data_IF_308967004155
#
_entry.id   IF_308967004155
#
_cell.length_a   1.000
_cell.length_b   1.000
_cell.length_c   1.000
_cell.angle_alpha   90.00
_cell.angle_beta   90.00
_cell.angle_gamma   90.00
#
_symmetry.space_group_name_H-M   'P 1'
#
loop_
_entity.id
_entity.type
_entity.pdbx_description
1 polymer ?
#
# COMPACT_ATOMS: atom_id res chain seq x y z
N UNK A 1 21.63 2.07 3.74
CA UNK A 1 20.18 2.23 4.01
C UNK A 1 19.85 0.94 5.31
N UNK A 2 19.81 1.96 6.76
CA UNK A 2 19.03 1.05 7.94
C UNK A 2 17.60 0.05 7.64
N UNK A 3 17.46 -1.58 7.94
CA UNK A 3 16.22 -1.93 7.40
C UNK A 3 15.08 -1.16 8.59
N UNK A 4 15.05 -0.69 9.41
CA UNK A 4 14.29 -0.32 10.37
C UNK A 4 13.56 1.15 9.62
N UNK A 5 14.31 2.11 9.01
CA UNK A 5 14.49 3.10 8.06
C UNK A 5 13.42 2.51 6.99
N UNK A 6 13.98 1.22 6.11
CA UNK A 6 13.27 0.84 5.14
C UNK A 6 11.61 0.70 5.39
N UNK A 7 11.65 -0.04 6.82
CA UNK A 7 10.49 -0.47 6.87
C UNK A 7 9.42 0.43 7.63
N UNK A 8 10.13 1.46 7.74
CA UNK A 8 8.90 2.35 8.32
C UNK A 8 8.67 3.21 7.29
N UNK A 9 9.59 3.11 5.95
CA UNK A 9 8.98 4.06 4.63
C UNK A 9 8.08 3.21 4.08
N UNK A 10 8.22 1.97 4.21
CA UNK A 10 7.73 1.22 3.56
C UNK A 10 6.14 1.06 4.31
N UNK A 11 6.05 0.79 5.68
CA UNK A 11 4.64 1.59 6.33
C UNK A 11 3.77 2.18 5.80
N UNK A 12 4.69 3.94 5.93
CA UNK A 12 4.29 4.67 5.59
C UNK A 12 3.36 4.91 4.25
N UNK A 13 4.10 4.44 3.13
CA UNK A 13 3.87 3.76 1.70
C UNK A 13 2.40 3.21 1.63
N UNK A 14 2.21 2.52 3.03
CA UNK A 14 1.00 1.30 2.50
C UNK A 14 0.07 2.02 3.08
N UNK A 15 0.37 2.64 4.20
CA UNK A 15 -0.64 3.36 4.53
C UNK A 15 -1.59 4.57 3.72
N UNK A 16 -0.77 5.48 2.92
CA UNK A 16 -0.66 5.80 1.87
C UNK A 16 -1.50 5.12 0.84
N UNK A 17 -1.38 4.31 0.93
CA UNK A 17 -1.83 3.38 -0.55
C UNK A 17 -3.93 3.16 0.43
N UNK A 18 -3.21 3.04 1.29
CA UNK A 18 -5.07 2.17 1.73
C UNK A 18 -5.71 3.78 1.68
N UNK A 19 -5.56 4.67 2.06
CA UNK A 19 -6.34 5.93 2.50
C UNK A 19 -6.81 6.12 0.72
N UNK A 20 -6.04 6.17 -0.23
CA UNK A 20 -5.94 6.03 -1.18
C UNK A 20 -7.38 5.34 -1.77
N UNK A 21 -7.24 3.74 -1.41
CA UNK A 21 -8.00 2.56 -1.89
C UNK A 21 -9.55 3.55 -1.24
N UNK A 22 -9.47 3.43 0.69
CA UNK A 22 -10.75 4.02 1.09
C UNK A 22 -11.43 5.07 0.37
N UNK A 23 -10.58 6.07 -0.28
CA UNK A 23 -11.09 7.34 -0.79
C UNK A 23 -11.77 6.76 -2.00
N UNK A 24 -11.35 5.98 -3.52
CA UNK A 24 -11.39 5.85 -4.37
C UNK A 24 -12.59 5.09 -4.02
N UNK A 25 -12.67 3.98 -3.24
CA UNK A 25 -13.90 3.00 -2.98
C UNK A 25 -15.26 3.76 -2.68
N UNK A 26 -15.09 5.16 -2.18
CA UNK A 26 -16.30 5.93 -1.48
C UNK A 26 -16.62 7.12 -3.10
N UNK A 27 -16.10 7.22 -3.71
CA UNK A 27 -16.16 7.95 -4.89
C UNK A 27 -16.89 6.74 -6.04
N UNK A 28 -18.40 7.26 -6.29
CA UNK A 28 -19.05 6.81 -7.09
C UNK A 28 -18.84 6.22 -8.67
N UNK A 29 -17.62 7.68 -9.21
CA UNK A 29 -16.83 7.75 -10.32
C UNK A 29 -15.94 7.20 -10.49
N UNK A 30 -14.76 6.54 -9.35
CA UNK A 30 -13.79 5.83 -9.81
C UNK A 30 -14.01 4.66 -10.27
N UNK A 31 -13.59 4.08 -11.39
CA UNK A 31 -13.68 2.66 -12.07
C UNK A 31 -12.92 1.51 -10.88
N UNK A 32 -13.81 0.96 -11.60
CA UNK A 32 -13.18 -0.66 -10.74
C UNK A 32 -11.76 -0.97 -11.14
N UNK A 33 -10.95 -0.98 -12.45
CA UNK A 33 -9.63 -0.74 -12.74
C UNK A 33 -8.80 -0.12 -11.90
N UNK A 34 -9.32 1.13 -11.55
CA UNK A 34 -8.22 1.71 -10.45
C UNK A 34 -7.90 1.37 -9.29
N UNK A 35 -9.11 0.98 -8.69
CA UNK A 35 -9.77 0.25 -7.81
C UNK A 35 -8.33 -0.81 -7.67
N UNK A 36 -8.76 -1.74 -8.16
CA UNK A 36 -7.80 -3.21 -8.64
C UNK A 36 -6.81 -2.45 -8.30
N UNK A 37 -5.86 -1.70 -9.27
CA UNK A 37 -4.42 -1.62 -9.54
C UNK A 37 -4.16 -0.68 -7.86
N UNK A 38 -4.71 -0.08 -7.52
CA UNK A 38 -4.60 0.31 -6.31
C UNK A 38 -4.40 -0.52 -4.64
N UNK A 39 -5.46 -1.35 -4.64
CA UNK A 39 -5.29 -2.31 -4.36
C UNK A 39 -3.95 -3.34 -4.25
N UNK A 40 -3.60 -3.64 -5.10
CA UNK A 40 -2.74 -4.47 -6.10
C UNK A 40 -1.46 -3.86 -5.24
N UNK A 41 -1.26 -2.64 -5.36
CA UNK A 41 -0.15 -1.80 -5.05
C UNK A 41 -0.04 -1.82 -3.42
N UNK A 42 -1.01 -1.76 -3.13
CA UNK A 42 -1.32 -2.07 -1.36
C UNK A 42 -0.67 -3.30 -1.18
N UNK A 43 -1.20 -4.50 -1.17
CA UNK A 43 -0.67 -5.62 -1.10
C UNK A 43 0.92 -6.19 -1.71
N UNK A 44 1.54 -5.54 -2.75
CA UNK A 44 3.01 -5.92 -3.11
C UNK A 44 3.69 -4.97 -2.04
N UNK A 45 2.75 -4.05 -1.69
CA UNK A 45 4.06 -3.09 -0.52
C UNK A 45 3.81 -4.12 0.65
N UNK A 46 2.60 -4.41 1.39
CA UNK A 46 2.57 -5.22 2.46
C UNK A 46 3.02 -6.64 2.37
N UNK A 47 3.41 -7.21 1.24
CA UNK A 47 4.35 -8.32 1.35
C UNK A 47 5.94 -7.93 1.16
N UNK A 48 6.41 -7.22 0.59
CA UNK A 48 7.50 -6.45 1.07
C UNK A 48 8.34 -6.15 2.47
N UNK A 49 7.10 -5.58 3.27
CA UNK A 49 7.25 -5.15 4.45
C UNK A 49 7.27 -6.11 5.74
N UNK A 50 6.49 -7.70 4.69
CA UNK A 50 6.60 -8.78 5.38
C UNK A 50 7.83 -9.53 5.48
N UNK A 51 8.39 -9.41 4.06
CA UNK A 51 9.34 -9.71 3.96
C UNK A 51 10.93 -9.76 4.65
N UNK A 52 10.80 -8.04 5.04
CA UNK A 52 11.63 -7.70 5.16
C UNK A 52 11.69 -7.69 7.19
N UNK A 53 10.56 -7.89 7.29
CA UNK A 53 10.32 -8.23 8.94
C UNK A 53 10.62 -9.42 9.30
N UNK A 54 10.79 -10.42 8.28
CA UNK A 54 11.14 -11.75 8.47
C UNK A 54 12.50 -12.51 8.47
N UNK A 55 13.18 -11.12 8.47
CA UNK A 55 14.56 -11.69 8.14
C UNK A 55 15.09 -12.09 9.19
#
# INVERSE_FOLDING_TARGET
MDLSARLKELRRKHEALAVQVEAAQRSPSTPNTEISSLKKQKLMLKDEIERLATT
#
